data_IF_385822409628
#
_entry.id   IF_385822409628
#
_cell.length_a   1.000
_cell.length_b   1.000
_cell.length_c   1.000
_cell.angle_alpha   90.00
_cell.angle_beta   90.00
_cell.angle_gamma   90.00
#
_symmetry.space_group_name_H-M   'P 1'
#
loop_
_entity.id
_entity.type
_entity.pdbx_description
1 polymer ?
#
# COMPACT_ATOMS: atom_id res chain seq x y z
N UNK A 1 0.84 8.21 -4.40
CA UNK A 1 -0.22 7.35 -2.92
C UNK A 1 0.59 5.54 -2.82
N UNK A 2 0.70 5.46 -1.74
CA UNK A 2 0.82 3.79 -1.41
C UNK A 2 -0.64 3.27 -0.39
N UNK A 3 -0.92 1.90 -0.46
CA UNK A 3 -1.39 1.21 0.15
C UNK A 3 -0.27 -0.34 1.17
N UNK A 4 -0.84 -0.48 2.20
CA UNK A 4 -0.03 -0.87 2.63
C UNK A 4 -0.90 -1.80 3.74
N UNK A 5 -1.11 -3.31 3.62
CA UNK A 5 -1.84 -3.98 4.52
C UNK A 5 -0.76 -4.95 5.54
N UNK A 6 -1.98 -4.61 6.98
CA UNK A 6 -1.61 -5.12 7.84
C UNK A 6 -1.90 -5.87 9.05
N UNK A 7 -2.74 -6.67 8.15
CA UNK A 7 -3.37 -7.77 8.49
C UNK A 7 -2.50 -9.07 9.38
N UNK A 8 -1.31 -9.58 8.80
CA UNK A 8 -0.64 -10.03 9.23
C UNK A 8 0.15 -9.85 10.39
N UNK A 9 0.45 -8.54 11.14
CA UNK A 9 0.65 -8.25 12.12
C UNK A 9 0.46 -8.20 13.25
N UNK A 10 0.45 -9.00 14.44
CA UNK A 10 0.20 -9.24 15.74
C UNK A 10 0.05 -7.87 16.21
N UNK A 11 -1.41 -8.55 16.76
CA UNK A 11 -1.90 -7.33 17.67
C UNK A 11 -1.54 -7.43 19.14
N UNK A 12 -2.43 -6.86 19.91
CA UNK A 12 -1.44 -6.44 21.49
C UNK A 12 -1.71 -7.89 22.18
N UNK A 13 -2.91 -8.84 21.98
CA UNK A 13 -3.25 -10.46 21.84
C UNK A 13 -2.34 -11.44 21.37
N UNK A 14 -1.22 -10.92 20.66
CA UNK A 14 -0.33 -11.77 19.24
C UNK A 14 -1.54 -12.38 18.58
N UNK A 15 -2.45 -11.89 18.22
CA UNK A 15 -3.42 -12.87 16.76
C UNK A 15 -3.16 -12.27 15.57
N UNK A 16 -3.43 -12.87 14.40
CA UNK A 16 -3.24 -11.83 13.30
C UNK A 16 -5.03 -11.91 12.42
N UNK A 17 -5.02 -11.46 11.62
CA UNK A 17 -6.36 -11.42 11.01
C UNK A 17 -6.55 -12.14 9.05
N UNK A 18 -7.15 -11.75 8.74
CA UNK A 18 -7.40 -12.05 7.55
C UNK A 18 -7.31 -10.63 6.53
N UNK A 19 -6.65 -10.80 4.93
CA UNK A 19 -6.32 -9.62 4.18
C UNK A 19 -8.33 -9.04 3.85
N UNK A 20 -7.91 -7.56 4.32
CA UNK A 20 -9.32 -7.19 3.76
C UNK A 20 -9.55 -6.97 2.23
N UNK A 21 -11.00 -6.41 2.21
CA UNK A 21 -10.69 -5.86 0.34
C UNK A 21 -9.95 -4.48 0.66
N UNK A 22 -9.02 -4.61 -0.96
CA UNK A 22 -8.55 -2.85 -1.11
C UNK A 22 -9.26 -1.84 -0.95
N UNK A 23 -9.12 -1.08 -0.01
CA UNK A 23 -10.08 0.40 -0.28
C UNK A 23 -9.89 1.15 -1.75
N UNK A 24 -8.65 1.00 -2.70
CA UNK A 24 -8.78 1.69 -3.80
C UNK A 24 -9.86 1.01 -4.75
N UNK A 25 -9.77 -0.38 -4.76
CA UNK A 25 -10.85 -0.37 -5.72
C UNK A 25 -11.89 -0.27 -6.00
N UNK A 26 -12.23 0.51 -4.56
CA UNK A 26 -13.88 1.80 -4.67
C UNK A 26 -13.87 2.49 -5.21
N UNK A 27 -12.91 2.94 -6.00
CA UNK A 27 -12.65 4.09 -6.34
C UNK A 27 -11.77 4.03 -8.24
N UNK A 28 -12.22 5.32 -8.74
CA UNK A 28 -11.23 5.21 -10.05
C UNK A 28 -10.03 6.59 -9.98
N UNK A 29 -9.09 6.41 -9.93
CA UNK A 29 -8.58 7.48 -9.80
C UNK A 29 -7.71 7.88 -11.04
N UNK A 30 -7.73 9.13 -11.43
CA UNK A 30 -7.08 10.01 -12.86
C UNK A 30 -5.85 10.56 -12.77
N UNK A 31 -5.42 10.76 -13.80
CA UNK A 31 -4.04 11.58 -13.46
C UNK A 31 -4.60 13.15 -14.23
N UNK A 32 -3.39 14.04 -14.06
CA UNK A 32 -4.16 15.02 -14.50
C UNK A 32 -4.13 15.32 -16.01
N UNK A 33 -3.61 13.92 -17.08
CA UNK A 33 -4.14 14.24 -18.12
C UNK A 33 -5.60 13.33 -18.88
N UNK A 34 -6.15 12.59 -17.60
CA UNK A 34 -7.40 11.90 -17.28
C UNK A 34 -7.09 10.67 -17.21
N UNK A 35 -6.08 10.20 -17.64
CA UNK A 35 -5.85 8.47 -17.66
C UNK A 35 -5.87 8.11 -16.52
N UNK A 36 -6.04 6.61 -16.45
CA UNK A 36 -6.73 5.94 -15.29
C UNK A 36 -5.52 5.20 -14.65
N UNK A 37 -5.38 5.38 -13.36
CA UNK A 37 -4.03 5.76 -12.41
C UNK A 37 -4.36 4.32 -10.91
N UNK A 38 -3.56 3.33 -11.22
CA UNK A 38 -3.50 2.55 -10.19
C UNK A 38 -1.89 2.55 -8.89
N UNK A 39 -3.02 3.09 -8.39
CA UNK A 39 -1.69 2.47 -6.59
C UNK A 39 -0.94 1.27 -6.21
N UNK A 40 0.27 1.43 -5.97
CA UNK A 40 0.57 0.07 -5.77
C UNK A 40 0.03 -0.16 -4.00
N UNK A 41 -0.05 -1.82 -3.67
CA UNK A 41 -0.69 -1.80 -2.93
C UNK A 41 0.51 -2.87 -1.91
N UNK A 42 1.48 -3.54 -0.56
CA UNK A 42 2.06 -3.85 0.20
C UNK A 42 1.35 -4.30 1.15
N UNK A 43 1.79 -5.79 1.32
CA UNK A 43 2.08 -6.39 2.66
C UNK A 43 3.18 -6.13 3.78
N UNK A 44 3.06 -5.50 4.74
CA UNK A 44 3.99 -5.30 5.72
C UNK A 44 4.53 -6.24 6.06
N UNK A 45 4.44 -7.63 6.23
CA UNK A 45 4.94 -8.90 6.98
C UNK A 45 5.61 -9.34 5.38
N UNK A 46 4.62 -10.00 4.39
CA UNK A 46 5.26 -10.64 3.27
C UNK A 46 6.24 -9.88 2.62
N UNK A 47 5.96 -8.47 2.59
CA UNK A 47 6.67 -7.98 1.51
C UNK A 47 8.24 -7.34 2.14
N UNK A 48 8.21 -7.81 3.59
CA UNK A 48 8.77 -7.67 4.32
C UNK A 48 9.65 -6.25 4.26
N UNK A 49 8.41 -5.66 4.96
CA UNK A 49 7.71 -3.63 5.53
C UNK A 49 8.89 -3.07 6.29
N UNK A 50 9.48 -3.88 6.95
CA UNK A 50 10.19 -3.24 8.19
C UNK A 50 11.78 -2.36 7.43
N UNK A 51 12.01 -3.70 6.62
CA UNK A 51 13.67 -2.81 5.67
C UNK A 51 12.95 -2.34 4.65
N UNK A 52 12.01 -2.14 3.56
CA UNK A 52 11.66 -1.77 2.34
C UNK A 52 10.87 -0.44 2.49
N UNK A 53 10.01 -0.34 3.49
CA UNK A 53 9.15 1.00 3.79
C UNK A 53 9.81 2.21 2.77
N UNK A 54 10.75 2.41 3.86
CA UNK A 54 11.95 3.38 2.96
C UNK A 54 11.50 3.47 1.02
N UNK A 55 12.06 2.22 0.55
CA UNK A 55 11.94 2.04 -0.87
C UNK A 55 10.68 2.34 -1.33
N UNK A 56 9.55 2.25 -0.66
CA UNK A 56 8.06 2.08 -1.52
C UNK A 56 7.63 3.23 -1.30
N UNK A 57 8.11 4.04 -0.18
CA UNK A 57 7.65 5.69 0.12
C UNK A 57 8.25 6.46 -0.79
N UNK A 58 9.79 5.82 -1.67
CA UNK A 58 10.67 6.66 -2.59
C UNK A 58 9.60 6.36 -3.38
N UNK A 59 9.36 5.35 -4.34
CA UNK A 59 9.08 4.70 -5.46
C UNK A 59 7.58 5.86 -5.38
N UNK A 60 7.03 5.92 -4.66
CA UNK A 60 5.49 6.59 -4.78
C UNK A 60 5.87 8.25 -4.61
N UNK A 61 7.04 8.99 -4.08
CA UNK A 61 7.14 10.18 -4.16
C UNK A 61 7.80 10.41 -5.65
N UNK A 62 8.53 9.29 -6.12
CA UNK A 62 9.19 9.96 -7.30
C UNK A 62 8.07 9.57 -8.90
N UNK A 63 6.70 8.59 -8.43
CA UNK A 63 5.51 8.60 -9.00
C UNK A 63 4.61 9.81 -9.21
N UNK A 64 5.16 10.61 -7.97
CA UNK A 64 4.11 11.78 -7.68
C UNK A 64 5.25 13.10 -7.73
N UNK A 65 6.49 12.55 -8.59
CA UNK A 65 6.87 14.19 -9.06
C UNK A 65 7.67 14.88 -7.99
N UNK A 66 8.17 14.30 -6.75
CA UNK A 66 8.77 14.90 -5.96
C UNK A 66 10.15 13.65 -5.68
#
# INVERSE_FOLDING_TARGET
>A
MLGIYIHNLKDSSSKTDTKGANPFSNWTFKDAQGNVVTYPTYDWVNDDGYNKMGNWIEAAAKKAGR
#
